data_IF_236619824029
#
_entry.id   IF_236619824029
#
_cell.length_a   1.000
_cell.length_b   1.000
_cell.length_c   1.000
_cell.angle_alpha   90.00
_cell.angle_beta   90.00
_cell.angle_gamma   90.00
#
_symmetry.space_group_name_H-M   'P 1'
#
loop_
_entity.id
_entity.type
_entity.pdbx_description
1 polymer ?
#
# COMPACT_ATOMS: atom_id res chain seq x y z
N UNK A 1 23.92 10.54 19.79
CA UNK A 1 22.59 11.20 19.90
C UNK A 1 21.43 9.86 19.31
N UNK A 2 20.89 9.48 20.50
CA UNK A 2 19.51 8.91 20.74
C UNK A 2 18.78 9.88 19.61
N UNK A 3 18.29 8.93 18.76
CA UNK A 3 17.39 9.97 17.98
C UNK A 3 16.18 9.07 18.79
N UNK A 4 15.36 11.03 19.25
CA UNK A 4 14.31 10.55 19.50
C UNK A 4 13.06 9.86 18.92
N UNK A 5 12.37 8.94 19.02
CA UNK A 5 11.40 8.47 17.81
C UNK A 5 10.35 9.13 18.35
N UNK A 6 10.13 9.66 17.31
CA UNK A 6 9.06 10.56 16.99
C UNK A 6 7.58 9.64 17.46
N UNK A 7 6.95 10.13 18.02
CA UNK A 7 5.90 9.76 18.36
C UNK A 7 4.99 9.63 17.51
N UNK A 8 4.24 8.38 17.26
CA UNK A 8 3.06 8.13 15.84
C UNK A 8 2.23 7.47 15.95
N UNK A 9 0.94 8.34 15.40
CA UNK A 9 -0.45 8.12 15.83
C UNK A 9 -1.29 7.50 15.01
N UNK A 10 -2.40 6.52 15.37
CA UNK A 10 -3.32 5.22 14.57
C UNK A 10 -3.98 6.32 13.54
N UNK A 11 -4.21 5.92 12.30
CA UNK A 11 -4.61 6.44 11.52
C UNK A 11 -5.34 5.49 11.22
N UNK A 12 -7.13 5.85 10.67
CA UNK A 12 -8.13 5.30 10.17
C UNK A 12 -8.33 5.56 9.11
N UNK A 13 -8.51 5.30 7.39
CA UNK A 13 -8.88 6.04 6.10
C UNK A 13 -10.76 4.87 5.91
N UNK A 14 -11.82 5.60 5.79
CA UNK A 14 -13.03 5.17 6.15
C UNK A 14 -13.51 5.88 4.57
N UNK A 15 -14.09 5.23 4.00
CA UNK A 15 -14.85 5.56 2.49
C UNK A 15 -16.38 6.33 3.00
N UNK A 16 -16.30 7.46 2.63
CA UNK A 16 -17.96 7.82 2.95
C UNK A 16 -18.71 7.27 1.54
N UNK A 17 -19.92 6.69 2.43
CA UNK A 17 -20.84 5.92 1.28
C UNK A 17 -21.58 7.50 0.81
N UNK A 18 -22.12 8.45 1.27
CA UNK A 18 -22.45 9.28 0.49
C UNK A 18 -21.68 10.06 -0.98
N UNK A 19 -20.41 10.62 -0.85
CA UNK A 19 -19.88 11.23 -1.51
C UNK A 19 -18.81 9.95 -2.27
N UNK A 20 -18.56 8.37 -1.56
CA UNK A 20 -17.52 7.69 -2.23
C UNK A 20 -16.12 8.40 -2.39
N UNK A 21 -15.95 9.43 -1.27
CA UNK A 21 -14.36 9.53 -1.24
C UNK A 21 -13.73 9.54 -0.21
N UNK A 22 -12.88 9.24 0.10
CA UNK A 22 -11.52 8.60 1.26
C UNK A 22 -11.36 9.58 2.31
N UNK A 23 -11.97 9.28 3.71
CA UNK A 23 -11.80 10.49 5.01
C UNK A 23 -10.85 9.82 5.57
N UNK A 24 -9.68 10.16 6.34
CA UNK A 24 -8.80 9.73 7.34
C UNK A 24 -9.32 10.77 9.00
N UNK A 25 -8.78 9.64 9.93
CA UNK A 25 -9.11 10.22 11.27
C UNK A 25 -8.39 9.22 11.74
N UNK A 26 -7.69 10.09 13.04
CA UNK A 26 -6.24 9.63 14.10
C UNK A 26 -6.89 9.91 15.46
N UNK A 27 -5.96 9.66 16.55
CA UNK A 27 -6.52 9.98 17.42
C UNK A 27 -6.39 11.06 18.23
N UNK A 28 -7.48 11.82 19.12
CA UNK A 28 -7.37 12.91 19.61
C UNK A 28 -6.46 12.86 20.35
N UNK A 29 -5.28 12.63 20.51
CA UNK A 29 -3.66 12.83 21.16
C UNK A 29 -3.12 13.62 20.07
N UNK A 30 -3.42 13.93 18.66
CA UNK A 30 -2.71 14.21 17.62
C UNK A 30 -3.39 15.39 17.75
N UNK A 31 -4.00 16.20 18.10
CA UNK A 31 -4.81 17.41 17.98
C UNK A 31 -4.47 17.80 18.89
N UNK A 32 -3.92 17.82 20.47
CA UNK A 32 -2.70 18.25 21.29
C UNK A 32 -1.39 18.48 20.91
N UNK A 33 -1.00 18.03 19.39
CA UNK A 33 -0.10 18.23 19.02
C UNK A 33 0.12 19.71 18.41
N UNK A 34 0.08 20.94 19.56
CA UNK A 34 0.37 22.14 18.81
C UNK A 34 1.27 22.42 17.85
N UNK A 35 1.89 21.60 16.69
CA UNK A 35 3.50 21.55 16.40
C UNK A 35 2.68 21.80 14.83
N UNK A 36 1.71 20.63 14.66
CA UNK A 36 1.33 20.68 13.21
C UNK A 36 0.15 20.42 13.03
N UNK A 37 -0.46 21.65 11.85
CA UNK A 37 -1.81 21.57 11.38
C UNK A 37 -2.34 20.21 10.93
N UNK A 38 -2.79 19.62 12.03
CA UNK A 38 -3.46 18.16 11.39
C UNK A 38 -4.64 18.13 10.25
N UNK A 39 -5.68 18.75 10.22
CA UNK A 39 -6.63 19.00 9.44
C UNK A 39 -5.85 19.24 8.15
N UNK A 40 -4.78 19.74 7.62
CA UNK A 40 -3.94 19.54 6.35
C UNK A 40 -3.42 18.24 6.42
N UNK A 41 -2.59 17.84 7.13
CA UNK A 41 -1.83 16.41 7.11
C UNK A 41 -3.44 15.66 6.32
N UNK A 42 -3.97 15.28 7.19
CA UNK A 42 -5.40 14.47 6.77
C UNK A 42 -6.00 14.38 5.69
N UNK A 43 -6.30 16.04 5.29
CA UNK A 43 -6.49 16.00 3.69
C UNK A 43 -5.72 15.68 2.83
N UNK A 44 -4.59 15.84 3.16
CA UNK A 44 -2.72 15.43 2.21
C UNK A 44 -3.09 14.17 2.18
N UNK A 45 -3.48 12.87 3.22
CA UNK A 45 -2.97 11.96 3.39
C UNK A 45 -4.69 11.26 2.81
N UNK A 46 -6.26 11.65 2.56
CA UNK A 46 -7.01 11.45 1.39
C UNK A 46 -7.05 11.88 0.48
N UNK A 47 -5.91 12.46 0.20
CA UNK A 47 -6.19 12.93 -1.73
C UNK A 47 -4.88 11.69 -1.99
N UNK A 48 -3.47 11.32 -1.50
CA UNK A 48 -2.95 10.99 -1.56
C UNK A 48 -3.04 9.16 -1.77
N UNK A 49 -4.23 9.03 -0.50
CA UNK A 49 -5.14 7.14 -0.74
C UNK A 49 -5.40 7.33 -1.94
N UNK A 50 -6.49 8.42 -2.33
CA UNK A 50 -7.02 8.39 -3.60
C UNK A 50 -6.48 7.92 -4.56
N UNK A 51 -5.24 8.88 -4.90
CA UNK A 51 -4.47 8.71 -5.70
C UNK A 51 -4.03 7.26 -5.84
N UNK A 52 -3.12 6.59 -5.01
CA UNK A 52 -3.12 5.16 -4.64
C UNK A 52 -4.01 4.12 -4.92
N UNK A 53 -5.27 4.58 -5.12
CA UNK A 53 -6.25 3.25 -5.33
C UNK A 53 -6.39 3.55 -6.78
N UNK A 54 -6.30 4.98 -7.35
CA UNK A 54 -6.53 4.96 -8.69
C UNK A 54 -5.26 3.99 -9.31
N UNK A 55 -4.23 4.43 -8.73
CA UNK A 55 -2.88 3.79 -9.87
C UNK A 55 -3.00 1.82 -9.28
N UNK A 56 -2.90 1.78 -8.49
CA UNK A 56 -3.31 0.45 -7.87
C UNK A 56 -4.72 -0.60 -9.35
N UNK A 57 -5.62 0.21 -9.13
CA UNK A 57 -6.90 -0.41 -9.72
C UNK A 57 -6.43 -0.35 -11.52
N UNK A 58 -5.32 0.55 -12.00
CA UNK A 58 -4.88 1.05 -13.54
C UNK A 58 -4.18 -0.32 -13.31
N UNK A 59 -3.06 -0.52 -12.35
CA UNK A 59 -1.92 -1.90 -12.57
C UNK A 59 -2.95 -3.52 -12.37
N UNK A 60 -4.01 -3.27 -11.43
CA UNK A 60 -4.89 -4.70 -11.26
C UNK A 60 -5.43 -4.76 -12.98
N UNK A 61 -5.82 -3.90 -13.47
CA UNK A 61 -6.75 -3.27 -15.02
C UNK A 61 -6.08 -4.08 -16.25
N UNK A 62 -4.68 -3.75 -16.32
CA UNK A 62 -3.67 -3.91 -16.73
C UNK A 62 -3.43 -5.21 -16.56
N UNK A 63 -3.01 -5.97 -15.33
CA UNK A 63 -2.74 -7.41 -15.15
C UNK A 63 -3.80 -8.35 -15.53
N UNK A 64 -5.39 -7.67 -15.36
CA UNK A 64 -6.14 -8.69 -15.62
C UNK A 64 -6.72 -9.17 -17.36
N UNK A 65 -6.25 -7.44 -18.10
CA UNK A 65 -6.28 -7.40 -19.55
C UNK A 65 -4.99 -8.56 -20.39
N UNK A 66 -4.08 -8.69 -19.21
CA UNK A 66 -3.17 -9.44 -19.98
C UNK A 66 -3.00 -10.94 -19.52
N UNK A 67 -4.19 -11.14 -18.56
CA UNK A 67 -4.04 -12.60 -17.97
C UNK A 67 -4.48 -14.08 -18.79
N UNK A 68 -4.92 -13.35 -20.42
CA UNK A 68 -5.04 -14.54 -21.21
C UNK A 68 -3.42 -14.90 -21.67
N UNK A 69 -2.07 -13.95 -21.31
CA UNK A 69 -0.85 -14.29 -21.95
C UNK A 69 -0.04 -14.54 -19.86
N UNK A 70 0.10 -15.30 -18.91
CA UNK A 70 0.19 -15.16 -18.06
C UNK A 70 0.21 -13.83 -16.98
N UNK A 71 -0.38 -13.87 -15.87
CA UNK A 71 0.08 -12.77 -14.69
C UNK A 71 1.70 -12.13 -14.59
N UNK A 72 1.91 -10.81 -15.16
CA UNK A 72 3.15 -9.97 -15.09
C UNK A 72 3.63 -10.10 -13.74
N UNK A 73 4.63 -10.65 -13.23
CA UNK A 73 5.28 -9.99 -11.91
C UNK A 73 5.32 -8.65 -11.42
N UNK A 74 6.04 -7.62 -12.87
CA UNK A 74 6.54 -6.82 -12.65
C UNK A 74 5.07 -5.60 -12.14
N UNK A 75 3.71 -6.15 -12.97
CA UNK A 75 2.75 -5.25 -12.08
C UNK A 75 2.25 -5.68 -10.90
N UNK A 76 2.72 -6.80 -10.34
CA UNK A 76 2.24 -6.83 -8.80
C UNK A 76 3.93 -6.15 -7.47
N UNK A 77 4.42 -6.33 -8.56
CA UNK A 77 5.60 -5.79 -7.70
C UNK A 77 5.20 -3.76 -7.61
N UNK A 78 4.98 -3.22 -8.88
CA UNK A 78 4.55 -2.03 -8.78
C UNK A 78 3.52 -1.92 -8.08
N UNK A 79 2.47 -2.91 -7.47
CA UNK A 79 1.45 -2.37 -6.54
C UNK A 79 2.27 -2.23 -5.51
N UNK A 80 2.93 -3.48 -4.77
CA UNK A 80 3.82 -3.85 -3.64
C UNK A 80 4.85 -2.72 -3.31
N UNK A 81 5.46 -1.71 -4.62
CA UNK A 81 5.83 -0.22 -4.43
C UNK A 81 5.21 0.72 -3.85
N UNK A 82 3.74 1.06 -4.81
CA UNK A 82 3.08 2.06 -4.56
C UNK A 82 2.51 2.09 -3.08
N UNK A 83 2.24 1.07 -2.46
CA UNK A 83 1.78 0.70 -1.21
C UNK A 83 2.80 0.78 0.02
N UNK A 84 4.04 0.55 -0.15
CA UNK A 84 5.12 1.08 0.56
C UNK A 84 5.34 2.21 0.83
N UNK A 85 5.36 2.72 -0.21
CA UNK A 85 5.46 3.91 -0.74
C UNK A 85 4.61 4.88 -0.04
N UNK A 86 3.24 4.87 0.05
CA UNK A 86 2.44 4.90 0.89
C UNK A 86 2.53 5.42 2.56
N UNK A 87 2.94 4.13 2.65
CA UNK A 87 3.22 3.57 4.16
C UNK A 87 3.95 4.74 4.38
N UNK A 88 5.32 4.65 3.91
CA UNK A 88 6.48 5.37 4.10
C UNK A 88 6.21 6.59 4.61
N UNK A 89 5.46 7.44 3.43
CA UNK A 89 4.56 8.82 3.44
C UNK A 89 3.80 9.28 4.66
N UNK A 90 3.04 7.86 5.05
CA UNK A 90 2.48 7.99 6.68
C UNK A 90 3.75 7.98 7.74
N UNK A 91 4.30 7.29 7.65
CA UNK A 91 5.52 7.28 8.31
C UNK A 91 6.04 8.95 8.98
N UNK A 92 6.32 9.34 7.55
CA UNK A 92 7.18 10.35 7.78
C UNK A 92 6.59 11.60 8.45
N UNK A 93 4.90 11.70 8.56
CA UNK A 93 3.56 12.74 8.54
C UNK A 93 4.12 12.34 10.23
N UNK A 94 3.90 10.80 10.43
CA UNK A 94 4.10 10.64 12.09
C UNK A 94 2.60 9.79 12.35
N UNK A 95 2.46 8.74 11.48
CA UNK A 95 1.17 8.27 11.46
C UNK A 95 1.51 6.54 11.05
N UNK A 96 0.53 6.11 11.69
CA UNK A 96 0.36 4.31 10.69
C UNK A 96 -0.79 4.01 11.29
N UNK A 97 -1.13 2.93 9.76
CA UNK A 97 -2.32 2.66 9.53
C UNK A 97 -2.98 1.25 10.07
N UNK A 98 -3.92 1.61 10.79
CA UNK A 98 -4.67 0.44 11.65
C UNK A 98 -5.09 -0.17 10.47
N UNK A 99 -4.91 -1.46 11.08
CA UNK A 99 -5.50 -3.03 9.88
C UNK A 99 -4.96 -2.93 8.69
N UNK A 100 -3.92 -2.54 8.45
CA UNK A 100 -3.36 -1.75 7.22
C UNK A 100 -3.90 -2.54 5.83
N UNK A 101 -3.71 -4.00 6.38
CA UNK A 101 -4.01 -4.92 4.68
C UNK A 101 -5.01 -5.25 4.69
N UNK A 102 -6.14 -5.14 5.62
CA UNK A 102 -7.42 -5.36 5.79
C UNK A 102 -8.16 -4.00 5.07
N UNK A 103 -7.51 -2.66 5.31
CA UNK A 103 -8.11 -1.79 4.83
C UNK A 103 -7.76 -1.69 2.98
N UNK A 104 -6.33 -2.05 2.90
CA UNK A 104 -6.46 -2.27 1.09
C UNK A 104 -6.80 -3.04 0.77
N UNK A 105 -7.33 -4.62 1.57
CA UNK A 105 -7.78 -5.20 0.86
C UNK A 105 -9.44 -5.47 0.33
N UNK A 106 -10.18 -4.66 1.42
CA UNK A 106 -11.58 -3.76 1.35
C UNK A 106 -11.21 -2.60 -0.09
N UNK A 107 -10.42 -1.91 -0.32
CA UNK A 107 -10.68 -1.22 -0.90
C UNK A 107 -10.53 -1.37 -2.47
N UNK A 108 -9.26 -2.06 -2.85
CA UNK A 108 -8.88 -2.86 -3.50
C UNK A 108 -9.73 -3.97 -4.76
N UNK A 109 -10.08 -4.44 -3.53
CA UNK A 109 -11.09 -5.40 -3.79
C UNK A 109 -10.36 -7.34 -3.93
N UNK A 110 -9.25 -6.92 -2.89
CA UNK A 110 -8.37 -8.33 -3.06
C UNK A 110 -8.35 -9.21 -1.93
N UNK A 111 -8.17 -10.48 -1.55
CA UNK A 111 -8.01 -10.93 -0.03
C UNK A 111 -7.22 -10.03 0.96
N UNK A 112 -7.14 -10.18 1.78
CA UNK A 112 -6.29 -9.53 3.03
C UNK A 112 -4.96 -10.17 2.61
N UNK A 113 -4.89 -11.52 2.67
CA UNK A 113 -3.70 -12.40 2.16
C UNK A 113 -2.96 -12.31 1.33
N UNK A 114 -3.76 -11.92 0.00
CA UNK A 114 -3.03 -11.29 -1.31
C UNK A 114 -2.22 -9.94 -1.20
N UNK A 115 -3.58 -9.41 -0.72
CA UNK A 115 -1.97 -7.84 -0.24
C UNK A 115 -0.77 -8.58 0.46
N UNK A 116 -1.51 -8.80 1.74
CA UNK A 116 0.15 -9.60 2.09
C UNK A 116 0.62 -10.28 1.16
N UNK A 117 0.73 -11.16 0.63
CA UNK A 117 1.82 -11.65 -0.31
C UNK A 117 2.46 -10.30 -1.29
N UNK A 118 1.60 -9.40 -1.96
CA UNK A 118 2.34 -8.27 -2.44
C UNK A 118 3.05 -7.94 -1.95
N UNK A 119 2.93 -7.24 -0.83
CA UNK A 119 4.13 -6.63 -0.13
C UNK A 119 4.78 -7.16 0.97
N UNK A 120 4.95 -8.49 1.21
CA UNK A 120 5.90 -9.73 1.41
C UNK A 120 7.23 -9.52 0.05
N UNK A 121 6.34 -9.63 -1.02
CA UNK A 121 6.78 -10.26 -2.49
C UNK A 121 7.62 -8.67 -2.77
N UNK A 122 7.26 -7.38 -2.69
CA UNK A 122 7.91 -6.24 -2.73
C UNK A 122 9.37 -6.02 -2.16
N UNK A 123 8.95 -6.35 -0.58
CA UNK A 123 10.21 -6.73 0.02
C UNK A 123 11.49 -7.40 0.06
N UNK A 124 10.91 -8.67 -0.60
CA UNK A 124 11.69 -9.82 -1.25
C UNK A 124 12.89 -9.32 -2.12
N UNK A 125 12.13 -8.74 -2.97
CA UNK A 125 12.68 -8.20 -4.84
C UNK A 125 13.00 -6.83 -4.65
N UNK A 126 14.17 -6.23 -4.15
CA UNK A 126 13.64 -4.53 -3.40
C UNK A 126 13.55 -3.89 -4.57
N UNK A 127 14.24 -4.73 -6.23
CA UNK A 127 14.42 -3.57 -7.38
C UNK A 127 13.51 -4.57 -7.73
N UNK A 128 12.80 -3.59 -8.92
CA UNK A 128 12.66 -4.50 -10.48
C UNK A 128 13.56 -5.54 -11.40
N UNK A 129 14.51 -4.96 -11.48
CA UNK A 129 15.49 -5.75 -12.06
C UNK A 129 15.73 -7.23 -11.54
N UNK A 130 15.31 -7.66 -10.37
CA UNK A 130 15.56 -8.65 -10.08
C UNK A 130 14.74 -9.50 -10.17
N UNK A 131 12.99 -9.15 -10.97
CA UNK A 131 11.78 -9.93 -11.70
C UNK A 131 12.38 -10.90 -12.91
N UNK A 132 12.57 -11.90 -13.02
CA UNK A 132 12.87 -12.84 -14.33
C UNK A 132 10.99 -12.60 -14.84
N UNK A 133 11.07 -11.66 -15.79
CA UNK A 133 9.39 -11.75 -16.57
C UNK A 133 8.89 -13.26 -17.25
N UNK A 134 9.77 -14.05 -17.70
CA UNK A 134 9.82 -15.39 -17.81
C UNK A 134 9.16 -16.17 -16.97
N UNK A 135 9.00 -15.59 -15.76
CA UNK A 135 8.56 -16.36 -14.38
C UNK A 135 7.19 -15.65 -14.26
N UNK A 136 6.09 -16.38 -14.04
CA UNK A 136 4.90 -15.96 -14.03
C UNK A 136 4.49 -15.24 -12.04
N UNK A 137 3.88 -14.67 -12.41
CA UNK A 137 3.44 -13.54 -10.82
C UNK A 137 2.79 -15.06 -10.21
N UNK A 138 2.24 -15.95 -9.96
CA UNK A 138 2.17 -17.21 -9.22
C UNK A 138 3.21 -18.47 -9.06
N UNK A 139 4.12 -18.48 -9.11
CA UNK A 139 5.46 -19.18 -9.35
C UNK A 139 6.32 -18.21 -7.71
N UNK A 140 6.08 -16.41 -8.54
CA UNK A 140 6.89 -16.08 -6.99
C UNK A 140 6.03 -15.63 -5.61
N UNK A 141 4.82 -15.67 -5.98
CA UNK A 141 3.75 -15.67 -4.92
C UNK A 141 3.88 -16.77 -3.81
N UNK A 142 3.88 -18.03 -4.53
CA UNK A 142 4.01 -19.41 -4.18
C UNK A 142 5.20 -19.98 -3.78
N UNK A 143 6.46 -19.14 -3.59
CA UNK A 143 7.89 -18.88 -3.21
C UNK A 143 8.64 -20.11 -3.80
N UNK A 144 8.08 -20.35 -5.13
CA UNK A 144 8.66 -21.55 -6.06
C UNK A 144 9.36 -21.00 -7.68
N UNK A 145 9.42 -19.78 -7.30
CA UNK A 145 10.60 -18.86 -8.24
C UNK A 145 11.97 -19.16 -7.77
N UNK A 146 12.37 -19.40 -6.59
CA UNK A 146 13.93 -19.60 -6.53
C UNK A 146 14.50 -20.89 -6.21
N UNK A 147 13.77 -21.95 -6.28
CA UNK A 147 14.17 -23.50 -6.16
C UNK A 147 14.11 -23.88 -7.46
N UNK A 148 14.48 -23.06 -8.23
CA UNK A 148 15.17 -24.04 -9.57
C UNK A 148 16.29 -22.59 -9.81
N UNK A 149 17.44 -22.48 -9.22
CA UNK A 149 18.69 -22.28 -8.94
C UNK A 149 19.72 -23.26 -8.83
#
# INVERSE_FOLDING_TARGET
>A
MKEKTKEKFPLKIIKDKLTGRYKAATSIDKLNDETKNIRRELSFIETDYTILLGDIRGLLSEATMRSKKKADPRLYWLIGENIIRFIERLNDLGFYLLKQNITFAADIGMSESSIGKIISFRKRFSKISMLDQKISWSKYRDNKALTNL
#
